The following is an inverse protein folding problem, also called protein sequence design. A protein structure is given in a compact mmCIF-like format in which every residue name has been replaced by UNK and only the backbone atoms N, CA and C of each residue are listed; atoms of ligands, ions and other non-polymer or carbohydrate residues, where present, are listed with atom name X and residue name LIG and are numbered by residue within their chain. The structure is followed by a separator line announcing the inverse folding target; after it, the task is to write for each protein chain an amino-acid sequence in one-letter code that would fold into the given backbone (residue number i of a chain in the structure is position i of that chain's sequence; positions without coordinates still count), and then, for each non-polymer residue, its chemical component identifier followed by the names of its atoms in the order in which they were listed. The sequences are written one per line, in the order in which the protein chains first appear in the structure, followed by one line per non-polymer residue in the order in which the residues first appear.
data_IF_386705114184
#
_entry.id   IF_386705114184
#
_cell.length_a   1.000
_cell.length_b   1.000
_cell.length_c   1.000
_cell.angle_alpha   90.00
_cell.angle_beta   90.00
_cell.angle_gamma   90.00
#
_symmetry.space_group_name_H-M   'P 1'
#
loop_
_entity.id
_entity.type
_entity.pdbx_description
1 polymer ?
#
# COMPACT_ATOMS: atom_id res chain seq x y z
N UNK A 1 -37.90 -19.83 -30.96
CA UNK A 1 -37.71 -20.88 -29.73
C UNK A 1 -36.69 -19.97 -29.41
N UNK A 2 -36.76 -19.17 -27.85
CA UNK A 2 -35.80 -19.01 -27.42
C UNK A 2 -35.54 -19.45 -26.00
N UNK A 3 -34.42 -20.50 -25.38
CA UNK A 3 -34.40 -21.42 -24.19
C UNK A 3 -34.12 -20.21 -23.42
N UNK A 4 -34.21 -20.03 -22.53
CA UNK A 4 -34.02 -19.18 -21.20
C UNK A 4 -33.92 -20.49 -19.92
N UNK A 5 -32.84 -20.37 -20.40
CA UNK A 5 -31.50 -21.47 -18.83
C UNK A 5 -32.05 -20.91 -17.56
N UNK A 6 -32.48 -21.23 -16.88
CA UNK A 6 -32.51 -21.15 -15.29
C UNK A 6 -31.60 -21.59 -14.73
N UNK A 7 -31.03 -20.81 -14.03
CA UNK A 7 -29.95 -21.15 -13.30
C UNK A 7 -30.23 -20.94 -11.55
N UNK A 8 -30.34 -22.38 -11.01
CA UNK A 8 -30.93 -22.30 -9.65
C UNK A 8 -29.31 -22.36 -8.69
N UNK A 9 -29.66 -21.41 -7.86
CA UNK A 9 -28.80 -21.42 -6.97
C UNK A 9 -29.30 -22.33 -5.87
N UNK A 10 -28.67 -23.05 -5.42
CA UNK A 10 -28.83 -24.08 -4.32
C UNK A 10 -28.17 -23.23 -2.76
N UNK A 11 -28.63 -22.79 -1.87
CA UNK A 11 -28.51 -22.33 -0.42
C UNK A 11 -28.04 -23.80 0.32
N UNK A 12 -27.55 -24.03 0.62
CA UNK A 12 -27.51 -25.09 1.72
C UNK A 12 -27.31 -24.30 2.82
N UNK A 13 -28.30 -24.42 4.07
CA UNK A 13 -28.39 -23.95 4.95
C UNK A 13 -28.07 -24.99 6.40
N UNK A 14 -26.60 -24.56 6.57
CA UNK A 14 -26.08 -25.25 8.03
C UNK A 14 -27.27 -24.90 9.07
N UNK A 15 -27.72 -25.73 9.56
CA UNK A 15 -28.77 -25.43 10.82
C UNK A 15 -27.87 -25.01 12.19
N UNK A 16 -27.05 -24.47 12.37
CA UNK A 16 -26.70 -24.27 14.10
C UNK A 16 -27.90 -24.28 15.06
N UNK A 17 -27.51 -25.77 15.43
CA UNK A 17 -28.86 -25.51 16.93
C UNK A 17 -27.69 -24.65 17.78
N UNK A 18 -28.69 -23.68 18.43
CA UNK A 18 -28.12 -22.87 19.78
C UNK A 18 -27.99 -23.83 20.70
N UNK A 19 -26.79 -23.62 21.91
CA UNK A 19 -26.35 -24.28 22.72
C UNK A 19 -27.27 -23.53 23.97
N UNK A 20 -27.94 -24.38 24.56
CA UNK A 20 -28.39 -23.76 25.89
C UNK A 20 -28.05 -23.06 26.86
N UNK A 21 -28.05 -22.00 27.63
CA UNK A 21 -27.11 -21.13 28.08
C UNK A 21 -27.10 -21.92 29.85
N UNK A 22 -25.79 -22.22 30.20
CA UNK A 22 -25.82 -22.89 31.48
C UNK A 22 -26.04 -21.59 32.71
N UNK A 23 -26.53 -22.31 33.39
CA UNK A 23 -26.97 -21.20 34.83
C UNK A 23 -25.83 -20.44 35.58
N UNK A 24 -25.37 -19.18 35.48
CA UNK A 24 -24.25 -18.57 36.59
C UNK A 24 -24.18 -19.34 37.69
N UNK A 25 -23.81 -18.84 38.49
CA UNK A 25 -23.52 -19.06 39.79
C UNK A 25 -23.46 -17.92 40.44
N UNK A 26 -24.59 -17.35 41.52
CA UNK A 26 -24.33 -16.20 42.19
C UNK A 26 -23.38 -16.53 43.27
N UNK A 27 -22.56 -15.49 43.12
CA UNK A 27 -21.16 -15.12 44.35
C UNK A 27 -20.72 -13.36 44.48
N UNK A 28 -20.80 -12.73 45.08
CA UNK A 28 -20.85 -11.30 45.72
C UNK A 28 -19.48 -11.60 46.26
N UNK A 29 -17.95 -11.03 45.64
CA UNK A 29 -17.35 -10.81 46.27
C UNK A 29 -16.67 -9.77 45.66
N UNK A 30 -16.38 -9.19 46.48
CA UNK A 30 -15.58 -7.10 46.02
C UNK A 30 -14.61 -7.62 45.97
N UNK A 31 -13.46 -7.60 45.18
CA UNK A 31 -12.10 -6.99 45.02
C UNK A 31 -12.32 -5.60 44.17
N UNK A 32 -11.43 -4.66 45.07
CA UNK A 32 -11.27 -3.53 45.15
C UNK A 32 -10.18 -3.62 43.79
N UNK A 33 -10.24 -3.32 42.63
CA UNK A 33 -9.04 -3.67 41.67
C UNK A 33 -8.81 -1.75 41.12
N UNK A 34 -7.65 -0.95 41.27
CA UNK A 34 -6.99 0.47 41.26
C UNK A 34 -7.19 0.51 39.92
N UNK A 35 -8.03 0.78 39.27
CA UNK A 35 -7.98 1.40 37.78
C UNK A 35 -6.75 2.08 37.76
N UNK A 36 -5.34 1.74 37.13
CA UNK A 36 -4.78 2.10 36.58
C UNK A 36 -5.47 2.33 34.83
N UNK A 37 -5.62 3.67 34.63
CA UNK A 37 -6.11 4.09 32.88
C UNK A 37 -4.81 3.87 32.42
N UNK A 38 -5.24 2.31 31.46
CA UNK A 38 -4.43 2.05 30.45
C UNK A 38 -4.92 2.76 29.34
N UNK A 39 -4.00 4.11 28.47
CA UNK A 39 -4.20 4.04 27.45
C UNK A 39 -4.05 3.43 26.45
N UNK A 40 -5.24 2.99 26.17
CA UNK A 40 -5.55 1.37 25.49
C UNK A 40 -5.58 1.91 23.99
N UNK A 41 -4.75 3.03 22.93
CA UNK A 41 -4.52 3.10 21.53
C UNK A 41 -5.38 2.08 20.90
N UNK A 42 -6.19 2.18 20.00
CA UNK A 42 -7.28 0.65 19.25
C UNK A 42 -6.01 0.35 18.77
N UNK A 43 -5.61 -0.96 18.96
CA UNK A 43 -4.38 -2.16 17.65
C UNK A 43 -4.97 -2.19 16.85
N UNK A 44 -4.06 -1.35 16.13
CA UNK A 44 -4.67 -1.44 14.62
C UNK A 44 -4.15 -3.03 13.64
N UNK A 45 -5.24 -4.12 13.78
CA UNK A 45 -5.03 -4.93 13.06
C UNK A 45 -4.18 -5.06 11.72
N UNK A 46 -2.91 -4.39 11.49
CA UNK A 46 -2.35 -4.08 10.20
C UNK A 46 -2.08 -5.87 9.96
N UNK A 47 -1.96 -6.09 8.52
CA UNK A 47 -1.68 -7.16 7.71
C UNK A 47 0.08 -7.59 8.53
N UNK A 48 0.49 -8.74 8.67
CA UNK A 48 2.00 -8.14 8.97
C UNK A 48 2.29 -8.42 6.90
N UNK A 49 3.69 -7.77 6.71
CA UNK A 49 4.24 -8.33 5.40
C UNK A 49 4.58 -9.61 5.29
N UNK A 50 5.31 -10.49 4.23
CA UNK A 50 5.38 -11.39 3.95
C UNK A 50 6.94 -10.84 3.72
N UNK A 51 7.51 -10.28 4.59
CA UNK A 51 9.00 -10.29 4.17
C UNK A 51 9.91 -11.58 4.84
N UNK A 52 10.01 -12.22 3.64
CA UNK A 52 11.13 -13.75 4.35
C UNK A 52 12.59 -12.77 4.94
N UNK A 53 13.22 -14.28 5.39
CA UNK A 53 14.43 -14.02 5.87
C UNK A 53 16.03 -13.44 5.01
N UNK A 54 15.72 -13.55 3.60
CA UNK A 54 16.33 -13.33 2.66
C UNK A 54 15.96 -11.87 2.23
N UNK A 55 15.03 -10.97 2.75
CA UNK A 55 15.01 -9.48 2.40
C UNK A 55 16.34 -9.38 3.78
N UNK A 56 16.94 -8.49 2.77
CA UNK A 56 17.70 -7.91 3.74
C UNK A 56 17.41 -6.59 4.26
N UNK A 57 18.37 -5.62 5.45
CA UNK A 57 18.36 -4.26 5.49
C UNK A 57 18.82 -3.18 4.46
N UNK A 58 18.04 -1.94 4.33
CA UNK A 58 19.00 -0.87 3.35
C UNK A 58 20.60 -0.53 4.22
N UNK A 59 20.68 0.35 3.34
CA UNK A 59 22.19 1.01 3.79
C UNK A 59 21.71 1.74 4.64
N UNK A 60 22.25 2.17 6.05
CA UNK A 60 21.99 2.88 7.10
C UNK A 60 22.78 3.96 7.29
N UNK A 61 24.26 4.31 6.70
CA UNK A 61 24.83 5.14 7.04
C UNK A 61 24.36 6.60 6.05
N UNK A 62 25.47 8.06 6.27
CA UNK A 62 25.23 9.08 5.44
C UNK A 62 25.13 9.18 4.11
N UNK A 63 25.85 8.48 3.43
CA UNK A 63 26.02 8.40 2.07
C UNK A 63 26.56 7.43 1.65
N UNK A 64 25.74 6.67 0.37
CA UNK A 64 26.34 5.05 0.40
C UNK A 64 27.40 5.30 -0.36
N UNK A 65 28.44 4.14 -0.48
CA UNK A 65 29.79 4.61 -1.02
C UNK A 65 29.61 4.25 -2.68
N UNK A 66 28.47 3.67 -3.20
CA UNK A 66 27.53 4.24 -4.90
C UNK A 66 27.75 5.19 -5.28
N UNK A 67 27.28 6.07 -3.92
CA UNK A 67 26.93 7.43 -5.13
C UNK A 67 27.77 8.72 -3.89
N UNK A 68 28.78 8.19 -4.08
CA UNK A 68 30.25 9.17 -4.25
C UNK A 68 30.56 10.55 -5.04
N UNK A 69 29.49 10.15 -6.03
CA UNK A 69 29.70 10.96 -7.16
C UNK A 69 28.97 12.21 -7.23
N UNK A 70 29.63 13.45 -7.72
CA UNK A 70 28.54 14.50 -7.33
C UNK A 70 27.40 14.82 -8.50
N UNK A 71 26.28 15.25 -8.85
CA UNK A 71 25.71 15.50 -9.42
C UNK A 71 24.09 15.12 -8.00
N UNK A 72 23.34 16.79 -7.68
CA UNK A 72 22.26 16.48 -7.34
C UNK A 72 21.07 16.37 -8.25
N UNK A 73 19.88 15.79 -8.04
CA UNK A 73 18.79 15.81 -8.96
C UNK A 73 17.77 16.08 -8.90
N UNK A 74 17.27 17.20 -9.26
CA UNK A 74 16.16 17.52 -9.60
C UNK A 74 14.50 16.96 -9.56
N UNK A 75 13.89 16.51 -8.84
CA UNK A 75 12.62 15.84 -9.52
C UNK A 75 11.73 16.76 -9.23
N UNK A 76 10.77 16.46 -10.23
CA UNK A 76 9.38 17.07 -10.51
C UNK A 76 7.88 16.76 -10.20
N UNK A 77 7.09 16.69 -9.31
CA UNK A 77 6.12 16.53 -9.05
C UNK A 77 4.76 16.46 -9.50
N UNK A 78 4.20 15.46 -10.45
CA UNK A 78 2.74 15.67 -10.73
C UNK A 78 1.79 14.59 -9.78
N UNK A 79 0.56 15.53 -9.88
CA UNK A 79 -0.85 15.14 -9.17
C UNK A 79 -1.89 15.60 -10.39
N UNK A 80 -2.25 14.47 -10.64
CA UNK A 80 -3.68 14.80 -11.74
C UNK A 80 -4.59 14.88 -10.74
N UNK A 81 -5.87 15.37 -10.67
CA UNK A 81 -7.32 15.78 -9.82
C UNK A 81 -7.63 13.92 -9.90
N UNK A 82 -8.51 13.61 -8.82
CA UNK A 82 -9.49 12.52 -8.71
C UNK A 82 -10.22 12.20 -10.36
N UNK A 83 -10.73 11.05 -10.42
CA UNK A 83 -11.65 10.68 -11.41
C UNK A 83 -12.95 10.49 -10.56
N UNK A 84 -13.73 9.70 -11.25
CA UNK A 84 -15.02 9.44 -10.52
C UNK A 84 -14.90 7.95 -9.91
N UNK A 85 -15.09 8.18 -8.75
CA UNK A 85 -15.07 6.93 -7.61
C UNK A 85 -16.17 5.87 -8.07
N UNK A 86 -15.98 4.83 -7.69
CA UNK A 86 -16.53 3.34 -7.27
C UNK A 86 -17.84 3.47 -6.26
N UNK A 87 -18.14 4.03 -5.15
CA UNK A 87 -18.89 4.29 -3.99
C UNK A 87 -19.44 6.03 -4.66
N UNK A 88 -18.92 6.72 -5.35
CA UNK A 88 -19.55 7.59 -5.19
C UNK A 88 -19.86 8.93 -3.91
N UNK A 89 -18.40 9.05 -3.54
CA UNK A 89 -18.42 9.80 -1.64
C UNK A 89 -18.47 11.26 -2.01
N UNK A 90 -19.12 11.71 -3.19
CA UNK A 90 -19.37 13.22 -3.69
C UNK A 90 -20.79 13.04 -3.05
N UNK A 91 -21.53 11.87 -2.52
CA UNK A 91 -23.16 11.44 -2.84
C UNK A 91 -23.01 11.56 -0.91
N UNK A 92 -21.90 11.13 -0.98
CA UNK A 92 -22.05 10.99 1.15
C UNK A 92 -21.60 11.63 1.97
N UNK A 93 -20.58 12.41 1.64
CA UNK A 93 -20.25 13.79 2.40
C UNK A 93 -20.47 14.84 1.73
N UNK A 94 -20.29 15.95 2.26
CA UNK A 94 -20.73 17.42 2.47
C UNK A 94 -19.75 17.89 0.99
N UNK A 95 -20.43 18.75 0.24
CA UNK A 95 -19.11 19.24 -0.61
C UNK A 95 -17.83 19.65 -0.32
N UNK A 96 -18.28 20.77 0.64
CA UNK A 96 -16.70 20.82 0.93
C UNK A 96 -15.91 20.04 1.47
N UNK A 97 -16.49 18.70 2.11
CA UNK A 97 -15.36 17.72 2.47
C UNK A 97 -14.90 17.49 1.06
N UNK A 98 -15.25 16.87 -0.02
CA UNK A 98 -14.99 16.22 -1.24
C UNK A 98 -14.29 17.07 -1.91
N UNK A 99 -14.54 18.46 -2.14
CA UNK A 99 -13.16 19.70 -2.57
C UNK A 99 -12.28 18.63 -1.94
N UNK A 100 -11.83 18.45 -0.65
CA UNK A 100 -10.59 18.29 -0.08
C UNK A 100 -9.75 17.30 -0.71
N UNK A 101 -10.67 16.69 -1.22
CA UNK A 101 -9.89 15.50 -2.10
C UNK A 101 -9.77 15.93 -3.67
N UNK A 102 -10.74 16.82 -4.31
CA UNK A 102 -11.31 16.87 -5.92
C UNK A 102 -9.94 18.05 -6.05
N UNK A 103 -9.42 18.96 -5.18
CA UNK A 103 -8.94 20.09 -5.53
C UNK A 103 -7.65 19.91 -5.28
N UNK A 104 -6.89 18.72 -4.60
CA UNK A 104 -5.25 18.65 -4.56
C UNK A 104 -4.55 18.49 -5.22
N UNK A 105 -3.55 19.68 -5.48
CA UNK A 105 -2.37 20.12 -5.71
C UNK A 105 -1.01 19.58 -5.23
N UNK A 106 0.02 19.16 -5.84
CA UNK A 106 1.44 18.88 -5.16
C UNK A 106 1.94 20.10 -4.52
N UNK A 107 2.44 19.98 -3.58
CA UNK A 107 2.79 21.55 -2.52
C UNK A 107 3.78 21.64 -3.21
N UNK A 108 4.94 20.59 -3.23
CA UNK A 108 6.10 21.15 -3.57
C UNK A 108 6.36 20.88 -5.31
N UNK A 109 6.23 21.50 -6.41
CA UNK A 109 6.37 21.09 -7.73
C UNK A 109 7.84 20.64 -8.27
N UNK A 110 8.91 20.86 -7.71
CA UNK A 110 10.00 21.05 -7.90
C UNK A 110 11.08 20.75 -6.27
N UNK A 111 11.79 19.77 -6.45
CA UNK A 111 12.93 19.95 -5.60
C UNK A 111 14.33 18.97 -5.98
N UNK A 112 14.87 19.95 -5.68
CA UNK A 112 16.48 19.33 -5.66
C UNK A 112 16.93 17.93 -4.69
N UNK A 113 17.44 16.77 -4.45
CA UNK A 113 17.84 15.79 -4.10
C UNK A 113 19.31 15.20 -3.97
N UNK A 114 19.73 15.26 -3.15
CA UNK A 114 21.60 14.70 -3.49
C UNK A 114 21.76 13.28 -2.92
N UNK A 115 22.89 12.92 -2.98
CA UNK A 115 23.35 11.24 -2.73
C UNK A 115 22.88 10.86 -1.32
N UNK A 116 22.76 12.02 -0.30
CA UNK A 116 22.76 11.77 0.70
C UNK A 116 21.15 11.44 0.98
N UNK A 117 20.17 11.96 0.25
CA UNK A 117 18.52 11.55 0.38
C UNK A 117 18.16 10.56 -0.25
N UNK A 118 19.18 9.64 -1.54
CA UNK A 118 18.82 8.55 -1.96
C UNK A 118 19.33 7.70 -1.49
N UNK A 119 20.33 7.69 -0.55
CA UNK A 119 21.08 6.89 0.33
C UNK A 119 20.50 5.39 0.96
N UNK A 120 19.49 6.22 1.54
CA UNK A 120 18.48 4.93 2.24
C UNK A 120 17.29 4.13 1.45
N UNK A 121 17.60 4.87 -0.03
CA UNK A 121 16.96 3.50 -1.15
C UNK A 121 17.92 2.46 -1.64
N UNK A 122 18.89 2.46 -0.54
CA UNK A 122 20.13 1.73 -1.39
C UNK A 122 19.95 0.18 -0.43
N UNK A 123 20.45 -1.12 -1.17
CA UNK A 123 20.56 -1.97 -0.13
C UNK A 123 22.11 -1.97 0.50
N UNK A 124 22.33 -2.05 2.00
CA UNK A 124 23.65 -2.16 2.29
C UNK A 124 25.31 -2.59 1.27
N UNK A 125 24.93 -3.44 0.95
CA UNK A 125 26.10 -4.02 -0.13
C UNK A 125 25.06 -4.77 -1.67
N UNK A 126 25.73 -4.39 -2.72
CA UNK A 126 25.11 -5.00 -4.09
C UNK A 126 25.52 -5.91 -4.33
N UNK A 127 24.39 -6.87 -4.68
CA UNK A 127 25.07 -8.38 -4.42
C UNK A 127 24.56 -8.86 -5.90
N UNK A 128 23.61 -9.99 -6.25
CA UNK A 128 23.40 -10.77 -7.30
C UNK A 128 21.64 -9.74 -8.13
N UNK A 129 21.41 -9.95 -9.34
CA UNK A 129 19.92 -9.29 -9.77
C UNK A 129 18.79 -10.56 -8.93
N UNK A 130 17.89 -9.75 -8.61
CA UNK A 130 16.76 -10.15 -8.06
C UNK A 130 16.89 -10.30 -6.18
N UNK A 131 18.29 -9.63 -5.50
CA UNK A 131 18.56 -9.21 -4.56
C UNK A 131 17.43 -8.13 -3.88
N UNK A 132 16.52 -8.48 -2.48
CA UNK A 132 15.66 -7.37 -2.46
C UNK A 132 16.49 -7.10 -0.81
N UNK A 133 15.77 -6.01 -0.46
CA UNK A 133 16.09 -5.34 0.35
C UNK A 133 14.76 -4.59 1.11
N UNK A 134 14.65 -4.34 2.27
CA UNK A 134 13.52 -3.39 3.47
C UNK A 134 14.61 -2.23 3.54
N UNK A 135 13.88 -1.32 2.83
CA UNK A 135 13.71 0.60 3.01
C UNK A 135 12.99 0.57 4.29
N UNK A 136 14.19 1.49 4.91
CA UNK A 136 13.23 2.47 6.55
C UNK A 136 12.00 3.15 6.09
N UNK A 137 10.61 3.07 6.31
CA UNK A 137 10.04 3.43 5.67
C UNK A 137 9.98 5.26 5.99
N UNK A 138 10.36 5.85 7.41
CA UNK A 138 10.98 6.97 7.27
C UNK A 138 11.98 7.71 6.53
N UNK A 139 12.34 7.14 5.73
CA UNK A 139 13.45 8.06 5.36
C UNK A 139 13.15 7.68 3.47
N UNK A 140 11.53 7.38 3.53
CA UNK A 140 11.17 7.36 2.15
C UNK A 140 10.09 8.99 2.17
N UNK A 141 9.72 8.93 3.14
CA UNK A 141 8.40 10.21 3.41
C UNK A 141 9.11 11.55 3.38
N UNK A 142 10.28 11.83 2.63
CA UNK A 142 11.37 13.08 2.26
C UNK A 142 10.51 13.05 0.47
N UNK A 143 10.39 12.36 0.25
CA UNK A 143 10.18 12.10 -1.41
C UNK A 143 8.53 12.67 -1.13
N UNK A 144 7.78 11.99 -0.72
CA UNK A 144 6.13 12.29 -0.62
C UNK A 144 5.84 13.70 -0.46
N UNK A 145 6.67 14.03 0.63
CA UNK A 145 6.41 15.67 0.98
C UNK A 145 5.89 16.58 -0.11
N UNK A 146 6.62 16.52 -1.82
CA UNK A 146 6.39 17.46 -2.76
C UNK A 146 4.80 16.87 -3.06
N UNK A 147 4.39 15.71 -2.83
CA UNK A 147 3.07 15.62 -3.01
C UNK A 147 2.20 16.32 -2.16
N UNK A 148 2.38 16.20 -0.42
CA UNK A 148 1.60 16.54 0.45
C UNK A 148 2.44 16.19 2.07
N UNK A 149 2.16 17.89 2.77
CA UNK A 149 3.41 18.21 4.01
C UNK A 149 3.21 17.17 4.88
N UNK A 150 2.15 15.87 4.64
CA UNK A 150 1.67 15.17 5.80
C UNK A 150 1.56 13.94 5.38
N UNK A 151 2.39 12.94 4.62
CA UNK A 151 2.52 11.72 4.70
C UNK A 151 2.63 10.80 5.37
N UNK A 152 1.97 9.62 5.66
CA UNK A 152 2.16 8.62 7.11
C UNK A 152 2.53 7.56 5.62
N UNK A 153 3.83 6.83 6.23
CA UNK A 153 4.09 5.77 6.00
C UNK A 153 3.43 4.41 6.95
N UNK A 154 2.96 4.85 7.45
CA UNK A 154 2.02 3.74 8.35
C UNK A 154 0.58 4.00 8.23
N UNK A 155 -0.12 2.49 7.68
CA UNK A 155 -1.63 3.01 7.15
C UNK A 155 -2.33 3.27 8.48
N UNK A 156 -3.03 4.04 8.53
CA UNK A 156 -4.19 4.19 9.79
C UNK A 156 -5.70 3.70 9.23
N UNK A 157 -5.83 2.59 9.80
CA UNK A 157 -7.06 1.95 9.89
C UNK A 157 -8.02 2.12 10.53
N UNK A 158 -9.11 3.50 11.11
CA UNK A 158 -10.26 3.48 11.36
C UNK A 158 -11.06 3.07 10.53
N UNK A 159 -11.61 1.56 10.75
CA UNK A 159 -13.01 1.11 10.20
C UNK A 159 -12.51 0.30 8.56
N UNK A 160 -11.07 -0.37 8.72
CA UNK A 160 -10.77 -0.78 7.48
C UNK A 160 -9.80 -1.43 7.97
N UNK A 161 -9.39 -2.80 7.37
CA UNK A 161 -8.14 -3.49 7.75
C UNK A 161 -7.12 -2.58 6.95
N UNK A 162 -5.65 -2.51 7.91
CA UNK A 162 -4.89 -2.08 7.02
C UNK A 162 -3.99 -3.36 6.49
N UNK A 163 -3.71 -2.48 5.02
CA UNK A 163 -2.75 -3.20 4.20
C UNK A 163 -1.17 -3.66 4.61
N UNK A 164 -0.15 -4.13 4.19
CA UNK A 164 0.94 -4.58 5.03
C UNK A 164 1.47 -2.82 4.49
N UNK A 165 2.29 -2.20 5.00
CA UNK A 165 3.27 -1.30 5.16
C UNK A 165 4.46 -2.08 4.82
N UNK A 166 5.42 -1.00 4.25
CA UNK A 166 6.75 -1.49 4.39
C UNK A 166 7.06 -0.90 2.48
N UNK A 167 8.35 -0.77 2.52
CA UNK A 167 8.87 0.34 1.23
C UNK A 167 10.27 -1.13 1.52
N UNK A 168 10.19 -1.75 0.00
CA UNK A 168 10.98 -2.50 -0.63
C UNK A 168 11.72 -2.16 -1.69
N UNK A 169 13.46 -2.59 -2.19
CA UNK A 169 13.58 -2.23 -3.70
C UNK A 169 14.03 -3.84 -3.71
N UNK A 170 14.55 -4.43 -5.31
CA UNK A 170 15.59 -5.11 -5.68
C UNK A 170 15.75 -4.67 -7.03
N UNK A 171 17.07 -5.27 -7.03
CA UNK A 171 18.16 -5.45 -8.13
C UNK A 171 17.75 -6.11 -9.24
N UNK A 172 17.12 -5.13 -10.04
CA UNK A 172 16.80 -5.79 -11.48
C UNK A 172 17.66 -6.21 -12.55
N UNK A 173 18.46 -5.44 -12.71
CA UNK A 173 19.62 -5.42 -13.61
C UNK A 173 20.85 -5.07 -13.22
N UNK A 174 22.21 -5.33 -13.80
CA UNK A 174 23.55 -4.76 -13.32
C UNK A 174 24.28 -5.18 -14.91
N UNK A 175 25.33 -4.06 -14.88
CA UNK A 175 26.37 -4.14 -15.85
C UNK A 175 27.59 -3.22 -15.73
N UNK A 176 28.49 -4.17 -16.19
CA UNK A 176 29.91 -2.82 -15.59
C UNK A 176 29.95 -1.69 -15.38
N UNK A 177 28.71 -0.84 -15.32
CA UNK A 177 28.45 0.43 -15.80
C UNK A 177 27.34 0.91 -14.96
N UNK A 178 26.19 0.27 -14.63
CA UNK A 178 24.80 0.60 -14.34
C UNK A 178 24.75 -0.68 -13.27
N UNK A 179 23.34 0.21 -12.48
CA UNK A 179 22.56 -0.82 -11.51
C UNK A 179 21.01 -0.16 -11.86
N UNK A 180 20.51 -1.12 -12.22
CA UNK A 180 18.91 -0.58 -11.96
C UNK A 180 18.17 -1.64 -11.59
N UNK A 181 17.21 -0.54 -10.51
CA UNK A 181 16.72 -0.95 -9.27
C UNK A 181 15.31 -0.41 -9.43
N UNK A 182 14.09 -1.08 -8.73
CA UNK A 182 12.93 -1.09 -8.33
C UNK A 182 12.67 -1.11 -7.26
N UNK A 183 11.52 -0.10 -6.98
CA UNK A 183 11.00 0.06 -5.85
C UNK A 183 9.64 -0.04 -5.38
N UNK A 184 9.35 -0.26 -4.07
CA UNK A 184 7.71 -0.24 -3.53
C UNK A 184 7.01 0.11 -2.26
N UNK A 185 6.59 0.96 -2.28
CA UNK A 185 6.37 0.87 -0.95
C UNK A 185 4.50 1.87 -1.01
N UNK A 186 4.08 1.97 0.34
CA UNK A 186 3.06 1.93 0.63
C UNK A 186 3.14 2.95 1.55
N UNK A 187 1.99 3.96 1.23
CA UNK A 187 2.11 5.35 2.22
C UNK A 187 0.67 5.99 2.02
N UNK A 188 0.05 6.32 2.59
CA UNK A 188 -1.01 7.33 2.60
C UNK A 188 -1.00 8.72 3.12
N UNK A 189 -1.57 10.00 3.05
CA UNK A 189 -1.42 11.30 3.07
C UNK A 189 -2.94 11.60 4.01
N UNK A 190 -2.62 12.48 5.11
CA UNK A 190 -3.22 12.57 5.89
C UNK A 190 -3.93 14.24 5.61
N UNK A 191 -5.17 14.32 4.83
CA UNK A 191 -4.91 15.52 4.74
C UNK A 191 -6.18 16.30 5.64
N UNK A 192 -6.62 15.99 6.64
CA UNK A 192 -6.71 16.73 7.60
C UNK A 192 -7.22 15.44 8.74
N UNK A 193 -7.94 16.12 9.83
CA UNK A 193 -8.26 15.31 11.38
C UNK A 193 -8.21 13.82 10.80
N UNK A 194 -9.43 13.46 10.07
CA UNK A 194 -10.30 12.47 9.45
C UNK A 194 -10.39 12.73 8.26
N UNK A 195 -9.40 12.81 7.53
CA UNK A 195 -9.86 12.72 6.29
C UNK A 195 -7.91 11.72 5.64
N UNK A 196 -8.10 10.80 4.62
CA UNK A 196 -6.74 10.05 3.88
C UNK A 196 -6.89 10.01 2.29
N UNK A 197 -6.03 9.99 2.16
CA UNK A 197 -5.58 9.90 0.69
C UNK A 197 -4.82 8.86 0.25
N UNK A 198 -4.93 7.66 0.16
CA UNK A 198 -4.24 6.14 0.52
C UNK A 198 -4.16 5.80 -1.14
N UNK A 199 -3.08 5.88 -1.89
CA UNK A 199 -2.68 5.15 -3.35
C UNK A 199 -2.46 4.01 -2.84
N UNK A 200 -2.66 2.84 -4.01
CA UNK A 200 -2.51 1.47 -3.99
C UNK A 200 -0.98 1.08 -3.73
N UNK A 201 -0.25 1.53 -4.16
CA UNK A 201 0.87 2.02 -4.23
C UNK A 201 2.08 2.87 -4.32
N UNK A 202 3.03 3.24 -4.26
CA UNK A 202 3.75 3.91 -5.45
C UNK A 202 4.86 2.37 -6.27
N UNK A 203 5.29 2.77 -7.32
CA UNK A 203 6.03 2.09 -7.90
C UNK A 203 7.48 2.58 -8.23
N UNK A 204 8.59 2.42 -7.84
CA UNK A 204 9.87 3.59 -8.26
C UNK A 204 10.67 2.77 -9.34
N UNK A 205 11.47 3.09 -9.82
CA UNK A 205 12.85 3.03 -11.09
C UNK A 205 14.17 4.00 -10.89
N UNK A 206 15.02 3.57 -10.35
CA UNK A 206 16.26 4.19 -10.58
C UNK A 206 17.28 3.65 -11.05
N UNK A 207 18.42 4.12 -11.74
CA UNK A 207 19.54 3.98 -12.24
C UNK A 207 20.52 4.57 -11.84
N UNK A 208 21.59 3.94 -11.55
CA UNK A 208 22.95 4.00 -10.76
C UNK A 208 24.10 4.18 -12.14
N UNK A 209 24.46 5.33 -11.92
CA UNK A 209 25.86 5.25 -13.03
C UNK A 209 26.97 4.45 -11.97
N UNK A 210 27.54 3.36 -12.18
CA UNK A 210 28.95 3.37 -11.62
C UNK A 210 30.28 3.91 -11.47
N UNK A 211 30.46 4.26 -12.33
CA UNK A 211 31.48 4.85 -13.21
C UNK A 211 31.77 5.67 -12.51
N UNK A 212 29.98 6.92 -12.46
CA UNK A 212 30.17 8.77 -12.17
C UNK A 212 29.49 8.25 -10.74
N UNK A 213 29.43 7.19 -9.95
CA UNK A 213 29.00 7.35 -8.76
C UNK A 213 27.61 8.15 -8.36
N UNK A 214 27.21 8.27 -9.54
CA UNK A 214 26.16 9.01 -9.39
C UNK A 214 24.32 8.66 -10.11
N UNK A 215 23.22 8.75 -9.54
CA UNK A 215 22.01 8.92 -10.11
C UNK A 215 21.58 9.36 -11.42
N UNK A 216 21.47 8.35 -12.40
CA UNK A 216 21.38 8.95 -13.69
C UNK A 216 19.85 9.12 -14.17
N UNK A 217 19.12 8.17 -13.28
CA UNK A 217 17.25 8.25 -13.81
C UNK A 217 17.10 7.96 -12.32
N UNK A 218 15.75 8.63 -11.92
CA UNK A 218 15.13 8.58 -10.77
C UNK A 218 13.41 8.73 -11.45
N UNK A 219 12.60 7.53 -11.31
CA UNK A 219 11.38 7.60 -11.24
C UNK A 219 10.25 6.84 -10.25
N UNK A 220 9.15 7.74 -9.48
CA UNK A 220 8.19 7.36 -9.06
C UNK A 220 7.18 7.52 -9.09
N UNK A 221 5.63 6.38 -9.58
CA UNK A 221 4.84 6.69 -9.59
C UNK A 221 3.66 6.00 -9.21
N UNK A 222 2.11 6.32 -8.48
CA UNK A 222 1.09 5.13 -8.52
C UNK A 222 0.90 4.33 -9.83
N UNK A 223 0.77 3.03 -10.02
CA UNK A 223 0.45 2.17 -10.42
C UNK A 223 -0.76 3.07 -11.83
N UNK A 224 -0.24 3.69 -13.06
CA UNK A 224 -1.36 3.62 -13.94
C UNK A 224 -2.39 2.86 -14.72
N UNK A 225 -1.91 1.19 -14.55
CA UNK A 225 -2.35 0.49 -14.98
C UNK A 225 -3.92 -0.07 -14.37
N UNK A 226 -3.41 0.40 -13.01
CA UNK A 226 -4.68 0.22 -12.41
C UNK A 226 -6.11 0.71 -12.54
N UNK A 227 -7.27 0.40 -12.87
CA UNK A 227 -8.35 1.15 -13.33
C UNK A 227 -9.16 1.91 -12.45
N UNK A 228 -8.44 1.29 -10.71
CA UNK A 228 -8.78 1.84 -9.23
C UNK A 228 -7.28 2.16 -8.36
N UNK A 229 -6.89 3.09 -8.34
CA UNK A 229 -5.14 2.98 -7.68
C UNK A 229 -5.19 4.29 -6.33
N UNK A 230 -6.36 4.49 -6.02
CA UNK A 230 -6.49 5.58 -4.38
C UNK A 230 -8.06 5.03 -3.85
N UNK A 231 -7.70 4.91 -2.70
CA UNK A 231 -8.43 4.95 -1.65
C UNK A 231 -8.70 6.18 -1.00
N UNK A 232 -10.23 6.52 -0.87
CA UNK A 232 -10.10 8.23 0.06
C UNK A 232 -11.02 7.60 1.23
N UNK A 233 -10.64 8.33 2.15
CA UNK A 233 -11.52 7.58 3.20
C UNK A 233 -11.75 9.02 4.13
N UNK A 234 -13.07 9.17 4.56
CA UNK A 234 -13.80 10.07 5.85
C UNK A 234 -14.08 9.61 6.83
N UNK A 235 -13.72 9.62 8.10
CA UNK A 235 -14.44 9.13 9.19
C UNK A 235 -14.89 10.43 10.09
N UNK A 236 -16.00 10.35 10.20
CA UNK A 236 -16.56 11.51 11.35
C UNK A 236 -17.04 11.29 12.30
N UNK A 237 -16.88 12.22 13.46
CA UNK A 237 -17.54 11.78 15.04
C UNK A 237 -19.11 11.98 15.38
N UNK A 238 -19.90 11.28 15.80
CA UNK A 238 -20.98 11.24 15.78
C UNK A 238 -22.20 11.05 16.78
N UNK A 239 -22.47 11.73 18.20
CA UNK A 239 -23.12 11.96 19.31
C UNK A 239 -24.11 11.77 19.38
N UNK A 240 -24.51 10.90 18.50
CA UNK A 240 -26.03 10.86 18.47
C UNK A 240 -27.18 11.92 18.50
N UNK A 241 -26.40 13.19 18.46
CA UNK A 241 -27.68 13.94 18.34
C UNK A 241 -27.34 15.75 17.35
N UNK A 242 -26.27 15.36 16.59
CA UNK A 242 -25.60 16.27 16.16
C UNK A 242 -25.01 15.46 15.15
N UNK A 243 -25.33 15.86 13.87
CA UNK A 243 -24.93 15.59 12.77
C UNK A 243 -23.74 15.25 12.74
N UNK A 244 -22.68 14.02 11.88
CA UNK A 244 -21.07 13.98 12.32
C UNK A 244 -20.54 15.02 11.49
N UNK A 245 -19.47 15.08 12.37
CA UNK A 245 -18.48 15.71 12.62
C UNK A 245 -17.01 15.76 12.29
N UNK A 246 -16.42 16.21 10.96
CA UNK A 246 -15.36 15.73 10.49
C UNK A 246 -14.18 16.27 11.27
N UNK A 247 -14.23 17.31 11.64
CA UNK A 247 -13.30 18.58 11.84
C UNK A 247 -12.76 18.14 12.98
N UNK A 248 -13.88 17.62 13.88
CA UNK A 248 -13.52 16.76 15.27
C UNK A 248 -13.00 15.41 15.85
N UNK A 249 -11.96 15.46 16.86
CA UNK A 249 -11.18 14.43 17.03
C UNK A 249 -12.59 13.54 17.80
N UNK A 250 -12.43 11.89 17.43
CA UNK A 250 -13.12 11.06 17.91
C UNK A 250 -12.55 10.90 19.28
N UNK A 251 -14.10 10.84 20.20
CA UNK A 251 -13.67 10.62 21.24
C UNK A 251 -14.29 9.06 22.16
N UNK A 252 -13.73 8.72 23.19
CA UNK A 252 -14.00 7.79 23.33
C UNK A 252 -16.25 7.62 23.42
N UNK A 253 -16.60 6.62 22.96
CA UNK A 253 -18.08 7.03 23.41
C UNK A 253 -18.91 7.32 22.46
N UNK A 254 -17.93 7.96 21.36
CA UNK A 254 -18.43 8.76 20.08
C UNK A 254 -18.87 7.06 18.93
N UNK A 255 -20.33 7.29 18.61
CA UNK A 255 -20.19 7.00 17.42
C UNK A 255 -19.62 7.05 16.01
N UNK A 256 -18.88 6.25 15.27
CA UNK A 256 -17.86 6.72 13.69
C UNK A 256 -18.40 6.39 12.88
N UNK A 257 -19.11 7.37 11.99
CA UNK A 257 -19.44 7.37 10.42
C UNK A 257 -18.03 7.29 9.70
N UNK A 258 -17.88 5.99 8.54
CA UNK A 258 -17.06 6.10 8.25
C UNK A 258 -18.23 6.49 6.20
N UNK A 259 -17.36 6.98 6.04
CA UNK A 259 -17.40 7.29 4.47
C UNK A 259 -16.15 6.98 3.48
N UNK A 260 -16.16 6.18 2.22
CA UNK A 260 -14.87 5.69 1.27
C UNK A 260 -15.54 5.81 0.02
N UNK A 261 -14.25 5.75 -0.68
CA UNK A 261 -14.52 5.56 -2.17
C UNK A 261 -13.20 5.28 -2.87
N UNK A 262 -12.96 4.26 -3.67
CA UNK A 262 -11.95 4.17 -4.43
C UNK A 262 -12.31 4.40 -5.88
N UNK A 263 -11.12 5.43 -6.53
CA UNK A 263 -11.30 6.34 -7.21
C UNK A 263 -10.08 6.06 -8.45
N UNK A 264 -9.84 6.59 -9.79
CA UNK A 264 -8.54 6.44 -10.25
C UNK A 264 -8.12 8.04 -10.37
N UNK A 265 -6.97 7.60 -10.83
CA UNK A 265 -5.95 8.83 -10.53
C UNK A 265 -4.97 8.70 -11.99
N UNK A 266 -4.97 9.43 -13.01
CA UNK A 266 -4.59 9.10 -14.39
C UNK A 266 -2.36 9.12 -14.17
N UNK A 267 -2.32 10.37 -12.59
CA UNK A 267 -0.36 10.22 -12.67
C UNK A 267 -0.72 11.01 -11.33
N UNK A 268 0.54 10.70 -10.79
CA UNK A 268 0.63 11.05 -9.24
C UNK A 268 2.43 10.45 -9.52
N UNK A 269 3.24 11.19 -9.48
CA UNK A 269 4.66 10.93 -10.07
C UNK A 269 5.80 11.65 -9.68
N UNK A 270 6.85 11.30 -9.16
CA UNK A 270 7.78 12.12 -9.49
C UNK A 270 8.88 11.78 -9.98
N UNK A 271 9.56 12.59 -10.98
CA UNK A 271 10.07 12.23 -12.39
C UNK A 271 11.30 13.58 -12.21
N UNK A 272 12.61 12.82 -12.99
CA UNK A 272 13.81 14.01 -13.00
C UNK A 272 13.75 14.09 -13.97
N UNK A 273 12.13 14.05 -15.34
CA UNK A 273 11.83 14.35 -16.63
C UNK A 273 12.91 13.59 -17.82
N UNK A 274 13.54 12.59 -17.01
CA UNK A 274 14.27 12.29 -18.60
C UNK A 274 13.55 11.01 -18.57
N UNK A 275 13.70 10.54 -20.10
CA UNK A 275 13.12 9.03 -20.36
C UNK A 275 14.37 8.12 -19.98
N UNK A 276 13.43 6.70 -19.47
CA UNK A 276 14.62 5.58 -19.37
C UNK A 276 15.10 5.25 -20.80
N UNK A 277 16.56 4.68 -20.51
CA UNK A 277 17.24 4.48 -21.37
C UNK A 277 16.98 2.98 -21.50
N UNK A 278 15.86 2.60 -22.65
CA UNK A 278 15.00 1.46 -22.81
C UNK A 278 16.28 0.22 -23.57
N UNK A 279 17.40 0.96 -24.34
CA UNK A 279 18.37 0.35 -25.22
C UNK A 279 19.50 -0.27 -24.57
N UNK A 280 19.69 0.36 -23.54
CA UNK A 280 20.65 -0.02 -22.28
C UNK A 280 21.41 -2.28 -22.04
N UNK A 281 22.37 -2.22 -22.88
CA UNK A 281 22.24 -3.62 -22.75
C UNK A 281 23.16 -3.90 -21.11
N UNK A 282 22.07 -5.09 -20.48
CA UNK A 282 22.42 -6.01 -19.01
C UNK A 282 23.23 -6.94 -19.38
N UNK A 283 24.28 -7.31 -18.31
CA UNK A 283 25.19 -7.85 -17.81
C UNK A 283 24.21 -9.27 -17.46
N UNK A 284 23.11 -8.68 -16.90
CA UNK A 284 22.44 -10.04 -15.97
C UNK A 284 21.29 -8.93 -15.74
N UNK A 285 19.84 -9.68 -15.58
CA UNK A 285 18.82 -8.88 -15.43
C UNK A 285 17.53 -10.01 -15.53
N UNK A 286 16.74 -9.73 -14.28
CA UNK A 286 15.23 -10.27 -14.07
C UNK A 286 13.86 -8.99 -15.27
N UNK A 287 12.93 -9.80 -15.85
CA UNK A 287 12.69 -8.44 -16.22
C UNK A 287 11.40 -7.98 -15.29
N UNK A 288 10.55 -6.28 -15.85
CA UNK A 288 10.30 -5.58 -14.95
C UNK A 288 9.44 -5.87 -14.46
N UNK A 289 8.64 -6.92 -14.86
CA UNK A 289 7.27 -7.26 -14.44
C UNK A 289 7.71 -8.40 -13.53
N UNK A 290 8.71 -9.18 -13.11
CA UNK A 290 9.28 -9.99 -12.42
C UNK A 290 9.60 -9.35 -11.47
N UNK A 291 10.35 -8.10 -11.37
CA UNK A 291 10.94 -7.38 -10.04
C UNK A 291 10.06 -6.91 -9.40
N UNK A 292 8.63 -6.26 -10.41
CA UNK A 292 7.34 -5.95 -9.70
C UNK A 292 6.92 -7.45 -9.18
N UNK A 293 6.43 -8.13 -9.37
CA UNK A 293 5.94 -9.61 -8.52
C UNK A 293 6.54 -9.97 -7.09
N UNK A 294 7.75 -9.61 -8.03
CA UNK A 294 8.48 -10.28 -6.18
C UNK A 294 8.28 -9.48 -5.31
N UNK A 295 8.49 -7.99 -6.09
CA UNK A 295 8.63 -6.92 -4.61
C UNK A 295 6.64 -6.82 -3.89
N UNK A 296 5.89 -6.97 -5.19
CA UNK A 296 4.55 -7.33 -4.67
C UNK A 296 4.01 -8.29 -3.58
N UNK A 297 5.53 -9.91 -3.82
CA UNK A 297 4.91 -10.76 -2.91
C UNK A 297 5.47 -10.47 -1.96
N UNK A 298 6.68 -9.07 -1.34
CA UNK A 298 7.04 -9.74 -0.27
C UNK A 298 5.80 -8.58 0.67
N UNK A 299 5.04 -7.82 0.08
CA UNK A 299 3.70 -7.46 0.58
C UNK A 299 2.47 -8.46 1.19
N UNK A 300 2.37 -9.65 0.56
CA UNK A 300 1.10 -10.45 0.23
C UNK A 300 1.21 -11.86 0.24
N UNK A 301 1.64 -12.83 1.44
CA UNK A 301 1.64 -14.13 1.59
C UNK A 301 0.50 -14.75 0.26
N UNK A 302 -0.31 -14.77 0.09
CA UNK A 302 -1.51 -14.96 -0.57
C UNK A 302 -1.21 -15.38 -2.07
N UNK A 303 0.17 -14.20 -2.66
CA UNK A 303 0.32 -14.34 -3.53
C UNK A 303 1.80 -15.62 -4.22
N UNK A 304 1.97 -16.41 -2.92
CA UNK A 304 2.37 -17.61 -3.10
C UNK A 304 1.41 -18.57 -3.68
N UNK A 305 0.22 -18.29 -3.26
CA UNK A 305 -1.02 -19.11 -3.71
C UNK A 305 -0.73 -19.66 -5.19
N UNK A 306 -0.68 -20.59 -6.27
CA UNK A 306 -1.15 -20.65 -7.01
C UNK A 306 -2.97 -20.77 -8.10
N UNK A 307 -3.39 -19.72 -7.52
CA UNK A 307 -4.73 -19.14 -8.15
C UNK A 307 -4.98 -19.56 -9.59
N UNK A 308 -5.74 -20.59 -9.44
CA UNK A 308 -6.77 -20.92 -10.96
C UNK A 308 -8.15 -21.19 -10.65
N UNK A 309 -8.43 -21.04 -11.54
CA UNK A 309 -9.93 -21.68 -11.34
C UNK A 309 -10.67 -22.25 -10.83
N UNK A 310 -11.79 -22.42 -10.48
CA UNK A 310 -12.46 -23.82 -9.49
C UNK A 310 -12.28 -25.02 -9.60
N UNK A 311 -12.85 -24.56 -11.43
CA UNK A 311 -12.52 -26.57 -11.90
C UNK A 311 -11.64 -26.85 -12.29
N UNK A 312 -10.25 -25.80 -12.25
CA UNK A 312 -9.21 -26.67 -12.86
C UNK A 312 -8.61 -26.81 -10.95
N UNK A 313 -8.54 -26.24 -9.95
CA UNK A 313 -8.35 -26.45 -8.89
C UNK A 313 -8.96 -28.09 -8.51
N UNK A 314 -10.02 -28.19 -8.87
CA UNK A 314 -11.25 -29.26 -8.33
C UNK A 314 -10.54 -30.54 -9.23
N UNK A 315 -10.24 -30.14 -10.48
CA UNK A 315 -9.64 -31.51 -11.17
C UNK A 315 -8.17 -31.75 -10.41
N UNK A 316 -7.58 -30.76 -10.27
CA UNK A 316 -5.84 -30.65 -9.76
C UNK A 316 -6.22 -31.66 -8.39
N UNK A 317 -7.37 -30.90 -7.23
CA UNK A 317 -7.41 -31.65 -6.10
C UNK A 317 -7.94 -33.44 -6.06
N UNK A 318 -9.08 -33.94 -7.48
CA UNK A 318 -9.03 -35.06 -7.45
C UNK A 318 -7.97 -36.10 -8.40
N UNK A 319 -7.32 -35.08 -8.81
CA UNK A 319 -6.23 -36.14 -9.43
C UNK A 319 -4.55 -36.68 -8.12
N UNK A 320 -4.70 -35.63 -7.97
CA UNK A 320 -3.62 -35.61 -6.84
C UNK A 320 -4.03 -35.59 -5.18
N UNK A 321 -5.20 -36.37 -5.10
CA UNK A 321 -5.83 -36.60 -3.88
C UNK A 321 -5.31 -35.37 -2.74
N UNK A 322 -5.36 -34.14 -3.17
CA UNK A 322 -4.89 -33.04 -2.01
C UNK A 322 -6.27 -32.18 -2.03
N UNK A 323 -6.76 -31.75 -0.97
CA UNK A 323 -7.43 -30.47 -0.68
C UNK A 323 -7.19 -29.28 -1.16
N UNK A 324 -8.42 -28.72 -1.89
CA UNK A 324 -8.33 -27.31 -1.84
C UNK A 324 -8.73 -26.64 -0.12
N UNK A 325 -7.29 -25.40 -0.62
CA UNK A 325 -6.72 -25.11 1.05
C UNK A 325 -7.02 -23.61 1.09
N UNK A 326 -7.94 -23.11 -0.26
CA UNK A 326 -8.15 -21.77 0.20
C UNK A 326 -8.97 -21.68 -1.58
N UNK A 327 -10.44 -20.83 -0.93
CA UNK A 327 -11.34 -20.11 -2.18
C UNK A 327 -11.18 -18.78 -2.24
N UNK A 328 -11.91 -17.65 -3.12
CA UNK A 328 -11.57 -16.61 -3.50
C UNK A 328 -12.86 -16.12 -3.87
N UNK A 329 -14.09 -16.20 -3.30
CA UNK A 329 -15.73 -15.62 -3.75
C UNK A 329 -15.60 -14.20 -4.30
N UNK A 330 -15.04 -13.65 -3.85
CA UNK A 330 -15.43 -12.28 -3.89
C UNK A 330 -14.18 -10.96 -3.79
N UNK A 331 -14.18 -10.43 -4.15
CA UNK A 331 -12.54 -9.31 -4.06
C UNK A 331 -11.90 -9.52 -5.28
N UNK A 332 -10.36 -9.02 -5.54
CA UNK A 332 -9.34 -9.14 -6.15
C UNK A 332 -8.31 -9.71 -5.69
N UNK A 333 -7.33 -10.14 -6.44
CA UNK A 333 -6.60 -10.78 -6.04
C UNK A 333 -5.35 -9.88 -6.37
N UNK A 334 -5.95 -8.35 -6.44
CA UNK A 334 -4.99 -7.90 -6.94
C UNK A 334 -4.62 -6.55 -5.86
N UNK A 335 -3.28 -5.73 -5.84
CA UNK A 335 -3.57 -4.51 -5.20
C UNK A 335 -4.19 -3.38 -5.80
N UNK A 336 -5.81 -3.54 -5.41
CA UNK A 336 -6.67 -2.30 -6.09
C UNK A 336 -6.79 -0.76 -5.48
N UNK A 337 -6.24 -0.80 -3.19
CA UNK A 337 -6.23 -0.39 -3.03
C UNK A 337 -6.12 -0.71 -1.34
N UNK A 338 -4.84 -0.31 -0.81
CA UNK A 338 -5.04 -0.51 0.70
C UNK A 338 -5.88 -0.26 1.50
#
# INVERSE_FOLDING_TARGET
MVLLSLIAVVSIALVFRPRDPEPKPDGRESTQVTEQEQDSTPVVDQVPNNRGPDVADAYTGDVHPMLSGQGPLELTAHWSPIGTGREQLERQVPESIYAVFRDLTVDVPRRTYTARDFSPLLPAEFEDVGQMWSIELDRVAPFLTQFHSNPSMRAVSRGRRSGPDGAFGVLRAQSPTHFDLVFRWHAEFQLGINMWYTPAYFTGRMVINRQSRSIEHFHVEIPPENTLNVHLTVIAAFDGVSPPDVNREIRHGDEVVTARDIVHVDRMELTDGTQFPEDRQWTDQITLTQARADLKKTFYKFLEIDWVPFTEALARAETSGKPILAAVSWGGLDDQSC
#
